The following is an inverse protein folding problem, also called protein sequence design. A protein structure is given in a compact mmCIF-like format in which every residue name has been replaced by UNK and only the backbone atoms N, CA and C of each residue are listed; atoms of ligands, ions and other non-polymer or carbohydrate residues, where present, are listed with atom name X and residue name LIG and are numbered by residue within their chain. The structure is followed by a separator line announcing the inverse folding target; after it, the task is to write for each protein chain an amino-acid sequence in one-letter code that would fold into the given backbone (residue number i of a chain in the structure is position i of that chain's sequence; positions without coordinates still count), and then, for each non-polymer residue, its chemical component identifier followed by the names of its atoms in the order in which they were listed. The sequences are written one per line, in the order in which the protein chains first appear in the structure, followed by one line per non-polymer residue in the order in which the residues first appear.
data_IF_917201463072
#
_entry.id   IF_917201463072
#
_cell.length_a   1.000
_cell.length_b   1.000
_cell.length_c   1.000
_cell.angle_alpha   90.00
_cell.angle_beta   90.00
_cell.angle_gamma   90.00
#
_symmetry.space_group_name_H-M   'P 1'
#
loop_
_entity.id
_entity.type
_entity.pdbx_description
1 polymer ?
#
# COMPACT_ATOMS: atom_id res chain seq x y z
N UNK A 1 31.53 55.27 19.92
CA UNK A 1 29.76 54.69 19.61
C UNK A 1 28.79 54.37 20.99
N UNK A 2 28.21 55.56 21.37
CA UNK A 2 27.54 55.29 22.87
C UNK A 2 26.72 54.11 22.89
N UNK A 3 26.33 52.96 24.08
CA UNK A 3 25.67 51.71 23.78
C UNK A 3 24.12 52.25 23.99
N UNK A 4 23.59 53.51 23.71
CA UNK A 4 22.46 53.25 23.71
C UNK A 4 21.38 52.73 24.79
N UNK A 5 21.96 51.96 26.04
CA UNK A 5 20.88 51.96 27.35
C UNK A 5 21.58 53.05 27.83
N UNK A 6 20.64 52.88 29.13
CA UNK A 6 20.04 53.69 30.32
C UNK A 6 21.54 53.76 31.04
N UNK A 7 21.83 54.97 31.48
CA UNK A 7 23.14 55.05 32.65
C UNK A 7 22.63 54.95 33.89
N UNK A 8 23.48 54.54 34.91
CA UNK A 8 23.31 54.21 36.05
C UNK A 8 22.72 53.05 36.96
N UNK A 9 22.05 53.05 38.32
CA UNK A 9 21.37 51.06 38.84
C UNK A 9 20.40 51.33 37.82
N UNK A 10 20.63 49.97 37.03
CA UNK A 10 19.47 49.41 36.00
C UNK A 10 18.57 48.17 37.24
N UNK A 11 17.40 48.20 36.70
CA UNK A 11 16.42 46.87 36.85
C UNK A 11 16.46 46.07 36.04
N UNK A 12 16.16 44.77 35.66
CA UNK A 12 16.19 44.10 34.73
C UNK A 12 15.26 44.34 33.64
N UNK A 13 14.02 45.00 34.41
CA UNK A 13 12.72 45.30 33.07
C UNK A 13 13.34 46.57 32.71
N UNK A 14 14.22 47.22 32.98
CA UNK A 14 14.69 48.50 32.24
C UNK A 14 15.41 48.35 31.35
N UNK A 15 16.75 47.34 31.57
CA UNK A 15 17.46 46.66 30.54
C UNK A 15 16.67 45.89 29.20
N UNK A 16 15.83 45.13 29.74
CA UNK A 16 15.17 44.38 28.30
C UNK A 16 14.09 45.09 28.02
N UNK A 17 13.39 46.71 28.43
CA UNK A 17 13.07 47.45 27.71
C UNK A 17 13.96 48.23 26.57
N UNK A 18 15.43 48.43 27.45
CA UNK A 18 16.02 48.82 26.31
C UNK A 18 16.68 48.22 25.25
N UNK A 19 17.05 47.06 25.50
CA UNK A 19 17.48 45.91 24.37
C UNK A 19 16.35 45.82 23.61
N UNK A 20 15.06 45.67 23.69
CA UNK A 20 13.97 45.86 22.49
C UNK A 20 13.96 47.00 21.67
N UNK A 21 14.06 48.19 22.43
CA UNK A 21 14.19 49.56 21.53
C UNK A 21 15.00 49.24 21.04
N UNK A 22 16.55 48.81 21.28
CA UNK A 22 17.70 48.96 20.17
C UNK A 22 17.45 48.10 19.82
N UNK A 23 16.98 47.17 19.42
CA UNK A 23 16.36 45.66 18.71
C UNK A 23 15.51 46.12 17.64
N UNK A 24 14.40 47.47 17.73
CA UNK A 24 13.67 47.61 17.31
C UNK A 24 14.50 48.44 16.27
N UNK A 25 15.39 49.31 16.79
CA UNK A 25 15.94 50.47 16.40
C UNK A 25 17.05 50.27 15.17
N UNK A 26 17.37 48.71 15.36
CA UNK A 26 18.24 48.57 14.28
C UNK A 26 18.06 47.26 13.52
N UNK A 27 16.76 46.81 13.82
CA UNK A 27 15.93 46.11 12.59
C UNK A 27 15.53 47.48 11.78
N UNK A 28 14.78 48.07 12.22
CA UNK A 28 14.08 49.63 11.24
C UNK A 28 15.70 50.08 9.94
N UNK A 29 16.75 50.45 11.33
CA UNK A 29 17.70 50.77 10.54
C UNK A 29 17.90 49.70 8.97
N UNK A 30 17.96 48.86 9.74
CA UNK A 30 18.36 47.40 8.91
C UNK A 30 17.34 47.32 7.30
N UNK A 31 16.32 47.73 7.87
CA UNK A 31 15.25 47.81 6.84
C UNK A 31 15.01 49.05 6.35
N UNK A 32 15.43 50.11 6.21
CA UNK A 32 15.29 50.87 5.58
C UNK A 32 16.81 51.44 5.12
N UNK A 33 17.94 50.87 5.33
CA UNK A 33 19.46 50.62 4.34
C UNK A 33 19.46 50.43 3.57
N UNK A 34 19.48 50.71 1.55
CA UNK A 34 19.16 50.74 0.57
C UNK A 34 20.27 49.07 0.42
N UNK A 35 19.29 48.03 -0.32
CA UNK A 35 19.20 46.90 -0.23
C UNK A 35 20.52 46.40 -1.13
N UNK A 36 21.25 47.18 -1.82
CA UNK A 36 22.89 47.21 -1.90
C UNK A 36 23.71 46.27 -1.17
N UNK A 37 23.35 47.63 0.16
CA UNK A 37 24.58 47.27 1.19
C UNK A 37 23.78 46.67 2.33
N UNK A 38 22.45 46.44 2.26
CA UNK A 38 21.77 45.85 3.64
C UNK A 38 21.65 44.76 3.06
N UNK A 39 22.17 43.58 1.55
CA UNK A 39 21.99 42.40 1.01
C UNK A 39 20.67 41.78 1.08
N UNK A 40 19.23 42.55 1.49
CA UNK A 40 18.09 42.24 1.38
C UNK A 40 17.52 42.19 -0.01
N UNK A 41 17.16 40.72 0.04
CA UNK A 41 16.79 40.25 -1.74
C UNK A 41 18.34 39.57 -2.55
N UNK A 42 19.19 39.75 -1.35
CA UNK A 42 20.04 38.71 -2.24
C UNK A 42 20.00 36.94 -2.42
N UNK A 43 19.80 36.48 -3.52
CA UNK A 43 19.67 35.35 -4.17
C UNK A 43 20.90 34.49 -2.84
N UNK A 44 20.26 33.39 -2.29
CA UNK A 44 21.15 32.31 -1.78
C UNK A 44 21.44 31.35 -2.89
N UNK A 45 23.25 31.90 -3.02
CA UNK A 45 23.56 30.65 -3.75
C UNK A 45 24.26 30.05 -3.39
N UNK A 46 23.65 28.34 -3.18
CA UNK A 46 24.28 26.98 -2.51
C UNK A 46 25.55 26.79 -3.72
N UNK A 47 26.36 26.00 -2.94
CA UNK A 47 27.39 25.57 -4.10
C UNK A 47 28.03 24.30 -3.28
N UNK A 48 28.76 23.69 -4.28
CA UNK A 48 29.38 22.02 -3.53
C UNK A 48 30.75 22.56 -3.15
N UNK A 49 31.35 21.37 -2.33
CA UNK A 49 32.78 21.64 -1.61
C UNK A 49 33.66 21.50 -3.02
N UNK A 50 33.49 21.33 -4.10
CA UNK A 50 34.42 22.03 -5.24
C UNK A 50 33.76 23.67 -5.85
N UNK A 51 32.76 24.01 -5.56
CA UNK A 51 32.90 25.28 -5.42
C UNK A 51 31.50 25.99 -6.65
N UNK A 52 31.27 24.80 -7.20
CA UNK A 52 29.64 24.25 -8.54
C UNK A 52 28.87 25.05 -8.14
N UNK A 53 28.08 25.97 -8.40
CA UNK A 53 26.45 26.36 -8.21
C UNK A 53 25.39 24.85 -8.52
N UNK A 54 24.81 24.96 -6.91
CA UNK A 54 24.03 24.19 -6.70
C UNK A 54 22.85 24.70 -7.38
N UNK A 55 21.47 24.14 -8.08
CA UNK A 55 20.41 24.55 -8.48
C UNK A 55 19.71 24.04 -7.53
N UNK A 56 19.02 24.06 -5.67
CA UNK A 56 18.32 23.22 -5.32
C UNK A 56 17.03 22.91 -5.80
N UNK A 57 15.91 23.97 -6.15
CA UNK A 57 15.28 23.58 -7.47
C UNK A 57 15.00 22.31 -8.22
N UNK A 58 16.21 22.48 -9.22
CA UNK A 58 16.47 21.45 -9.94
C UNK A 58 16.94 20.39 -9.25
N UNK A 59 17.48 19.72 -8.12
CA UNK A 59 18.08 18.81 -7.17
C UNK A 59 16.48 18.29 -6.91
N UNK A 60 15.77 19.22 -6.06
CA UNK A 60 14.55 18.37 -5.58
C UNK A 60 13.34 18.39 -6.47
N UNK A 61 13.73 19.06 -7.67
CA UNK A 61 12.81 18.47 -8.71
C UNK A 61 12.72 17.16 -9.32
N UNK A 62 14.40 16.65 -9.04
CA UNK A 62 14.68 15.38 -9.73
C UNK A 62 14.34 14.18 -8.54
N UNK A 63 14.56 14.48 -7.30
CA UNK A 63 14.35 13.59 -6.37
C UNK A 63 12.97 13.50 -6.57
N UNK A 64 11.98 14.22 -6.49
CA UNK A 64 10.37 14.10 -6.72
C UNK A 64 10.52 13.66 -7.95
N UNK A 65 11.06 13.80 -8.83
CA UNK A 65 10.39 12.65 -10.31
C UNK A 65 11.19 10.86 -9.81
N UNK A 66 12.02 10.84 -8.94
CA UNK A 66 12.67 9.43 -8.98
C UNK A 66 11.80 8.80 -7.96
N UNK A 67 11.23 9.58 -6.84
CA UNK A 67 9.88 9.19 -5.50
C UNK A 67 8.75 8.47 -6.65
N UNK A 68 8.53 9.69 -7.32
CA UNK A 68 7.02 8.95 -8.77
C UNK A 68 7.08 8.32 -9.13
N UNK A 69 8.86 7.84 -10.16
CA UNK A 69 8.29 7.04 -10.90
C UNK A 69 8.92 5.34 -10.17
N UNK A 70 10.00 5.64 -9.08
CA UNK A 70 9.30 4.41 -7.79
C UNK A 70 7.92 3.97 -7.05
N UNK A 71 7.27 4.97 -6.89
CA UNK A 71 6.19 4.55 -6.35
C UNK A 71 5.07 4.23 -7.81
N UNK A 72 5.40 4.46 -9.32
CA UNK A 72 4.69 4.08 -10.26
C UNK A 72 5.42 2.16 -10.26
N UNK A 73 7.03 2.50 -10.29
CA UNK A 73 7.43 0.57 -10.06
C UNK A 73 6.74 -0.31 -8.75
N UNK A 74 6.73 0.50 -7.73
CA UNK A 74 5.97 -0.07 -5.94
C UNK A 74 4.47 -0.71 -6.68
N UNK A 75 3.75 0.38 -7.14
CA UNK A 75 2.07 0.08 -7.54
C UNK A 75 1.85 -0.85 -8.35
N UNK A 76 2.87 -1.26 -9.33
CA UNK A 76 2.98 -2.20 -10.49
C UNK A 76 3.52 -3.25 -10.25
N UNK A 77 2.05 -4.00 -10.71
CA UNK A 77 2.15 -5.64 -10.25
C UNK A 77 1.22 -5.84 -8.80
N UNK A 78 0.89 -4.66 -7.96
CA UNK A 78 0.22 -4.78 -7.03
C UNK A 78 -1.21 -4.32 -7.11
N UNK A 79 -1.47 -3.46 -7.62
CA UNK A 79 -3.11 -3.05 -7.83
C UNK A 79 -3.69 -3.81 -7.60
N UNK A 80 -4.01 -5.35 -7.69
CA UNK A 80 -5.40 -6.34 -7.52
C UNK A 80 -5.11 -6.55 -6.14
N UNK A 81 -4.12 -6.95 -5.43
CA UNK A 81 -3.34 -6.89 -3.58
C UNK A 81 -4.19 -5.51 -3.61
N UNK A 82 -3.81 -4.18 -3.60
CA UNK A 82 -4.60 -2.82 -3.35
C UNK A 82 -5.83 -2.56 -3.52
N UNK A 83 -6.29 -3.34 -4.72
CA UNK A 83 -8.25 -3.36 -4.73
C UNK A 83 -8.65 -4.61 -3.80
N UNK A 84 -7.76 -5.53 -3.59
CA UNK A 84 -8.68 -6.39 -2.15
C UNK A 84 -8.76 -5.95 -1.12
N UNK A 85 -7.89 -5.11 -0.80
CA UNK A 85 -7.71 -4.50 0.98
C UNK A 85 -8.17 -3.46 0.83
N UNK A 86 -8.70 -2.52 0.07
CA UNK A 86 -9.99 -1.66 -0.44
C UNK A 86 -10.84 -2.16 0.26
N UNK A 87 -11.54 -3.25 -0.60
CA UNK A 87 -12.56 -3.86 -0.62
C UNK A 87 -12.19 -4.40 0.79
N UNK A 88 -11.61 -4.67 1.53
CA UNK A 88 -11.85 -5.50 2.50
C UNK A 88 -12.07 -4.02 4.29
N UNK A 89 -11.28 -2.91 3.71
CA UNK A 89 -11.19 -1.59 4.57
C UNK A 89 -12.65 -1.25 4.75
N UNK A 90 -13.71 -1.53 3.67
CA UNK A 90 -15.04 -1.61 3.58
C UNK A 90 -15.85 -2.20 4.48
N UNK A 91 -15.34 -3.82 4.62
CA UNK A 91 -16.20 -4.43 5.42
C UNK A 91 -16.31 -4.50 7.02
N UNK A 92 -17.29 -4.81 7.45
CA UNK A 92 -17.13 -4.66 8.64
C UNK A 92 -16.73 -6.34 9.67
N UNK A 93 -16.23 -5.86 10.80
CA UNK A 93 -15.13 -7.34 11.36
C UNK A 93 -16.06 -8.45 11.63
N UNK A 94 -16.95 -8.47 11.98
CA UNK A 94 -17.74 -9.43 12.30
C UNK A 94 -19.45 -9.75 11.41
N UNK A 95 -19.29 -10.48 10.49
CA UNK A 95 -20.92 -11.06 9.93
C UNK A 95 -21.63 -11.87 10.71
N UNK A 96 -22.63 -11.17 11.24
CA UNK A 96 -24.04 -11.59 11.25
C UNK A 96 -24.61 -12.16 10.71
N UNK A 97 -25.46 -13.18 11.05
CA UNK A 97 -26.93 -13.82 10.68
C UNK A 97 -27.47 -13.09 9.56
N UNK A 98 -28.10 -11.69 9.93
CA UNK A 98 -28.64 -10.54 9.27
C UNK A 98 -27.94 -9.67 8.24
N UNK A 99 -26.37 -10.28 7.56
CA UNK A 99 -26.01 -9.58 6.38
C UNK A 99 -26.76 -9.85 5.32
N UNK A 100 -27.01 -8.59 4.44
CA UNK A 100 -26.99 -8.82 3.48
C UNK A 100 -26.34 -9.48 2.11
N UNK A 101 -25.49 -9.34 2.35
CA UNK A 101 -24.55 -9.90 0.99
C UNK A 101 -24.40 -10.95 1.25
N UNK A 102 -24.11 -11.93 2.79
CA UNK A 102 -23.63 -13.02 3.20
C UNK A 102 -25.02 -14.05 2.68
N UNK A 103 -26.15 -13.56 3.36
CA UNK A 103 -27.38 -13.74 2.64
C UNK A 103 -27.91 -13.98 1.16
N UNK A 104 -27.65 -13.25 0.46
CA UNK A 104 -27.63 -13.11 -1.21
C UNK A 104 -26.60 -13.96 -1.98
N UNK A 105 -25.53 -14.58 -1.17
CA UNK A 105 -24.28 -14.91 -1.69
C UNK A 105 -25.56 -16.23 -1.44
N UNK A 106 -25.97 -17.54 -0.25
CA UNK A 106 -26.03 -18.58 0.08
C UNK A 106 -26.94 -18.74 -0.80
N UNK A 107 -28.11 -18.21 -0.72
CA UNK A 107 -29.23 -18.09 -1.93
C UNK A 107 -28.89 -18.16 -3.00
N UNK A 108 -27.77 -17.77 -3.57
CA UNK A 108 -27.66 -17.70 -4.72
C UNK A 108 -26.70 -19.13 -5.54
N UNK A 109 -26.18 -19.72 -3.84
CA UNK A 109 -25.29 -21.37 -4.33
C UNK A 109 -26.18 -22.16 -5.14
N UNK A 110 -26.15 -22.55 -6.24
CA UNK A 110 -26.17 -23.49 -6.59
C UNK A 110 -26.31 -25.01 -5.72
N UNK A 111 -27.67 -25.42 -5.34
CA UNK A 111 -27.66 -27.19 -5.01
C UNK A 111 -27.94 -28.21 -6.03
N UNK A 112 -27.19 -29.42 -5.90
CA UNK A 112 -27.05 -30.45 -6.94
C UNK A 112 -28.39 -31.27 -6.58
N UNK A 113 -29.07 -31.37 -5.17
CA UNK A 113 -30.28 -32.06 -4.88
C UNK A 113 -31.40 -31.18 -4.89
N UNK A 114 -31.67 -30.18 -5.41
CA UNK A 114 -32.62 -29.20 -5.03
C UNK A 114 -33.90 -29.84 -6.59
N UNK A 115 -34.86 -29.90 -5.89
CA UNK A 115 -35.81 -30.45 -6.69
C UNK A 115 -36.28 -28.66 -7.11
N UNK A 116 -37.08 -27.57 -6.51
CA UNK A 116 -37.02 -26.71 -7.16
C UNK A 116 -35.95 -26.33 -8.55
N UNK A 117 -34.92 -26.76 -8.30
CA UNK A 117 -34.12 -26.12 -9.68
C UNK A 117 -34.53 -26.70 -10.97
N UNK A 118 -34.89 -27.16 -10.64
CA UNK A 118 -36.17 -27.58 -12.37
C UNK A 118 -37.14 -26.59 -13.01
N UNK A 119 -37.38 -25.66 -11.71
CA UNK A 119 -38.98 -25.04 -12.13
C UNK A 119 -38.50 -23.34 -12.23
N UNK A 120 -36.81 -23.16 -12.14
CA UNK A 120 -36.59 -21.80 -11.96
C UNK A 120 -35.99 -21.54 -13.24
N UNK A 121 -36.57 -20.63 -14.39
CA UNK A 121 -36.44 -20.37 -15.19
C UNK A 121 -35.20 -19.07 -16.02
N UNK A 122 -34.61 -18.88 -14.69
CA UNK A 122 -33.52 -18.08 -14.64
C UNK A 122 -32.53 -18.68 -13.90
N UNK A 123 -31.65 -19.49 -14.50
CA UNK A 123 -30.08 -20.03 -13.77
C UNK A 123 -29.31 -18.64 -13.63
N UNK A 124 -28.97 -18.37 -12.20
CA UNK A 124 -28.19 -17.35 -11.97
C UNK A 124 -26.56 -17.46 -12.76
N UNK A 125 -26.24 -16.61 -14.32
CA UNK A 125 -25.52 -16.74 -15.06
C UNK A 125 -24.11 -15.68 -13.92
N UNK A 126 -23.32 -16.58 -12.97
CA UNK A 126 -22.70 -15.77 -12.77
C UNK A 126 -21.85 -14.93 -13.59
N UNK A 127 -21.76 -13.73 -13.19
CA UNK A 127 -20.80 -12.54 -13.95
C UNK A 127 -19.43 -13.13 -14.37
N UNK A 128 -19.50 -13.42 -15.50
CA UNK A 128 -18.87 -13.44 -16.62
C UNK A 128 -17.77 -12.79 -17.00
N UNK A 129 -16.67 -12.58 -16.23
CA UNK A 129 -15.17 -11.96 -16.54
C UNK A 129 -15.23 -11.44 -18.53
N UNK A 130 -14.89 -10.44 -18.43
CA UNK A 130 -14.85 -10.14 -20.12
C UNK A 130 -13.45 -10.84 -20.56
N UNK A 131 -12.53 -11.41 -19.94
CA UNK A 131 -11.52 -12.11 -20.23
C UNK A 131 -12.15 -13.44 -20.85
N UNK A 132 -11.25 -13.78 -21.94
CA UNK A 132 -11.33 -15.54 -22.07
C UNK A 132 -11.22 -16.13 -21.45
N UNK A 133 -11.82 -17.73 -21.30
CA UNK A 133 -11.37 -18.81 -20.48
C UNK A 133 -10.72 -20.10 -21.00
N UNK A 134 -10.31 -20.78 -20.72
CA UNK A 134 -9.44 -22.05 -21.29
C UNK A 134 -10.77 -23.04 -21.56
N UNK A 135 -10.62 -23.54 -22.56
CA UNK A 135 -11.90 -24.11 -23.25
C UNK A 135 -11.53 -26.09 -23.44
N UNK A 136 -10.39 -26.07 -22.91
CA UNK A 136 -10.27 -27.21 -23.45
C UNK A 136 -9.90 -28.68 -22.56
N UNK A 137 -9.55 -29.65 -22.62
CA UNK A 137 -9.01 -30.29 -21.71
C UNK A 137 -9.18 -30.07 -20.45
N UNK A 138 -9.42 -30.94 -18.90
CA UNK A 138 -9.00 -30.68 -17.56
C UNK A 138 -7.81 -30.40 -17.44
N UNK A 139 -7.75 -29.46 -16.93
CA UNK A 139 -6.06 -29.18 -16.20
C UNK A 139 -5.59 -30.26 -14.93
N UNK A 140 -4.29 -30.39 -14.95
CA UNK A 140 -3.63 -30.87 -13.77
C UNK A 140 -4.21 -30.15 -12.97
N UNK A 141 -4.47 -30.41 -11.45
CA UNK A 141 -5.08 -29.76 -10.27
C UNK A 141 -3.49 -29.22 -9.93
N UNK A 142 -3.38 -27.80 -9.23
CA UNK A 142 -2.31 -27.15 -8.68
C UNK A 142 -2.47 -26.88 -7.38
N UNK A 143 -1.41 -26.55 -6.77
CA UNK A 143 -1.78 -26.06 -4.98
C UNK A 143 -2.76 -24.79 -4.54
N UNK A 144 -2.72 -23.86 -5.91
CA UNK A 144 -3.31 -22.94 -5.51
C UNK A 144 -4.96 -22.57 -6.30
N UNK A 145 -5.55 -23.77 -6.98
CA UNK A 145 -6.94 -23.97 -7.67
C UNK A 145 -6.56 -22.47 -8.87
N UNK A 146 -5.69 -22.09 -9.40
CA UNK A 146 -5.76 -21.07 -10.23
C UNK A 146 -6.00 -22.29 -11.87
N UNK A 147 -7.11 -21.72 -12.78
CA UNK A 147 -7.30 -22.03 -14.14
C UNK A 147 -6.07 -22.00 -14.85
N UNK A 148 -5.60 -22.66 -16.23
CA UNK A 148 -4.82 -22.26 -17.05
C UNK A 148 -5.45 -21.07 -17.51
N UNK A 149 -4.35 -20.56 -18.61
CA UNK A 149 -4.93 -19.39 -19.59
C UNK A 149 -5.60 -19.87 -20.63
N UNK A 150 -6.35 -19.23 -20.98
CA UNK A 150 -7.14 -19.15 -22.34
C UNK A 150 -6.55 -19.72 -23.55
N UNK A 151 -5.01 -19.61 -23.39
CA UNK A 151 -4.15 -19.97 -24.67
C UNK A 151 -3.63 -21.46 -24.07
N UNK A 152 -3.84 -22.21 -23.40
CA UNK A 152 -3.22 -22.89 -22.85
C UNK A 152 -3.14 -24.46 -23.74
N UNK A 153 -2.60 -25.07 -24.09
CA UNK A 153 -2.82 -25.67 -25.34
C UNK A 153 -3.38 -27.63 -24.65
N UNK A 154 -3.43 -27.32 -23.18
CA UNK A 154 -3.75 -28.97 -22.78
C UNK A 154 -2.47 -29.37 -22.32
N UNK A 155 -1.67 -29.41 -23.00
CA UNK A 155 -0.35 -30.33 -23.13
C UNK A 155 0.37 -29.92 -21.51
N UNK A 156 0.29 -31.15 -20.63
CA UNK A 156 1.24 -30.91 -19.34
C UNK A 156 2.56 -30.75 -19.51
N UNK A 157 3.70 -29.96 -19.07
CA UNK A 157 4.70 -29.97 -19.73
C UNK A 157 5.72 -29.33 -17.68
N UNK A 158 4.73 -30.12 -17.06
CA UNK A 158 5.33 -30.32 -15.55
C UNK A 158 6.84 -31.63 -15.12
N UNK A 159 7.17 -30.78 -14.15
CA UNK A 159 7.97 -31.87 -13.72
C UNK A 159 7.53 -32.72 -12.84
N UNK A 160 6.22 -33.22 -12.82
CA UNK A 160 5.41 -33.95 -11.81
C UNK A 160 5.98 -33.39 -10.22
N UNK A 161 6.05 -32.65 -10.37
CA UNK A 161 6.00 -31.93 -8.79
C UNK A 161 4.66 -31.52 -7.92
N UNK A 162 3.72 -30.98 -9.05
CA UNK A 162 2.35 -30.62 -7.86
C UNK A 162 1.66 -31.98 -7.60
N UNK A 163 1.79 -32.83 -8.95
CA UNK A 163 1.77 -35.19 -8.35
C UNK A 163 2.19 -35.17 -7.17
N UNK A 164 3.05 -34.94 -7.10
CA UNK A 164 4.00 -35.62 -6.12
C UNK A 164 3.96 -35.77 -4.89
N UNK A 165 3.37 -33.57 -5.16
CA UNK A 165 2.91 -33.42 -3.36
C UNK A 165 1.44 -33.63 -2.95
N UNK A 166 0.46 -33.42 -3.77
CA UNK A 166 -0.87 -34.05 -3.63
C UNK A 166 -0.40 -35.56 -3.22
N UNK A 167 -0.29 -36.32 -3.75
CA UNK A 167 0.38 -37.76 -3.14
C UNK A 167 0.91 -37.89 -1.95
N UNK A 168 2.18 -37.23 -1.43
CA UNK A 168 2.74 -37.44 0.27
C UNK A 168 1.32 -36.19 0.79
N UNK A 169 0.73 -35.19 0.78
CA UNK A 169 0.13 -34.59 1.61
C UNK A 169 -1.22 -35.58 1.85
N UNK A 170 -2.01 -36.70 0.87
CA UNK A 170 -3.19 -37.57 1.13
C UNK A 170 -2.15 -38.93 1.87
N UNK A 171 -0.95 -39.29 1.79
CA UNK A 171 -0.08 -40.44 2.83
C UNK A 171 0.12 -40.05 3.58
N UNK A 172 -0.01 -38.83 3.96
CA UNK A 172 0.64 -37.81 5.33
C UNK A 172 -0.48 -38.36 6.12
N UNK A 173 -2.06 -38.03 5.48
CA UNK A 173 -3.27 -37.76 6.03
C UNK A 173 -3.99 -39.44 6.39
N UNK A 174 -3.34 -39.84 5.12
CA UNK A 174 -3.83 -41.68 5.84
C UNK A 174 -3.35 -41.82 6.72
N UNK A 175 -1.58 -41.87 6.59
CA UNK A 175 -1.20 -42.36 8.47
C UNK A 175 -1.60 -41.65 9.60
N UNK A 176 -1.78 -40.59 9.28
CA UNK A 176 -2.08 -39.91 10.50
C UNK A 176 -3.65 -40.47 10.77
N UNK A 177 -4.27 -40.49 10.22
CA UNK A 177 -6.15 -41.51 10.33
C UNK A 177 -5.78 -42.63 10.95
N UNK A 178 -4.64 -43.65 10.21
CA UNK A 178 -4.14 -44.88 10.66
C UNK A 178 -3.49 -44.53 12.51
N UNK A 179 -2.66 -43.93 12.62
CA UNK A 179 -2.11 -43.59 13.63
C UNK A 179 -3.05 -43.81 14.72
N UNK A 180 -4.27 -42.63 14.65
CA UNK A 180 -4.99 -42.11 15.45
C UNK A 180 -5.75 -43.84 16.29
N UNK A 181 -6.69 -44.42 14.57
CA UNK A 181 -7.67 -45.40 15.10
C UNK A 181 -6.58 -46.70 15.52
N UNK A 182 -5.20 -46.92 15.16
CA UNK A 182 -4.52 -47.65 16.18
C UNK A 182 -4.38 -47.42 17.72
N UNK A 183 -3.90 -46.24 17.78
CA UNK A 183 -3.99 -45.29 19.28
C UNK A 183 -5.29 -45.79 20.22
N UNK A 184 -6.34 -45.71 19.55
CA UNK A 184 -7.72 -45.91 20.44
C UNK A 184 -7.99 -47.32 20.25
N UNK A 185 -7.84 -47.89 19.52
CA UNK A 185 -8.04 -49.74 19.36
C UNK A 185 -8.36 -50.16 20.68
N UNK A 186 -7.24 -50.23 21.85
CA UNK A 186 -7.09 -50.85 22.85
C UNK A 186 -7.28 -49.63 24.50
N UNK A 187 -8.45 -48.96 24.21
CA UNK A 187 -9.04 -48.00 25.04
C UNK A 187 -10.61 -48.61 25.32
#
# INVERSE_FOLDING_TARGET
MTSGLSVGLQTADKMKKDMERIEKETKDKLKNMDPSRSGRDAETVYRDKYGKKIDIVAQRAEERRKIEEEEKYMKWGKEDQINKEEELRHKPLAIYKDDKELNEELKAQERWDDPAALFLTKKSKKKESSRPKYQGPPPPPNRFNIPPGYRWDGIDRSNGFEKAYFDKLNTRSALASEAYSWSVEDM
#
